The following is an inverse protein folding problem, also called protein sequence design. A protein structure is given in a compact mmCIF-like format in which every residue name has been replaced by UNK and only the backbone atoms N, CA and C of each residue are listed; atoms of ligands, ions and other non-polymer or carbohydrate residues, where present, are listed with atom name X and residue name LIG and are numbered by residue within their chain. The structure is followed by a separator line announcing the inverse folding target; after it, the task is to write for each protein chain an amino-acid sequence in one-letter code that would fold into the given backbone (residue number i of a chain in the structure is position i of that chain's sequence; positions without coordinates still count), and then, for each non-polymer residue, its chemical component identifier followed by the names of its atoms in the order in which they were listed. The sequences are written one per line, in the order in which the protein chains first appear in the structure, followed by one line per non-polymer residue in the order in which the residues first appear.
data_IF_105122468341
#
_entry.id   IF_105122468341
#
_cell.length_a   1.000
_cell.length_b   1.000
_cell.length_c   1.000
_cell.angle_alpha   90.00
_cell.angle_beta   90.00
_cell.angle_gamma   90.00
#
_symmetry.space_group_name_H-M   'P 1'
#
loop_
_entity.id
_entity.type
_entity.pdbx_description
1 polymer ?
#
# COMPACT_ATOMS: atom_id res chain seq x y z
N UNK A 1 -7.43 49.16 -1.03
CA UNK A 1 -8.35 48.81 -1.72
C UNK A 1 -7.91 48.03 -3.14
N UNK A 2 -7.84 46.34 -2.91
CA UNK A 2 -8.08 45.93 -3.65
C UNK A 2 -8.99 45.47 -5.03
N UNK A 3 -8.46 45.17 -6.32
CA UNK A 3 -9.56 44.75 -7.44
C UNK A 3 -10.48 43.74 -7.17
N UNK A 4 -11.57 43.81 -7.18
CA UNK A 4 -12.66 42.99 -6.95
C UNK A 4 -12.55 41.39 -7.85
N UNK A 5 -11.85 41.85 -8.91
CA UNK A 5 -11.18 40.29 -9.65
C UNK A 5 -10.05 39.62 -9.81
N UNK A 6 -8.66 40.88 -9.06
CA UNK A 6 -7.85 40.05 -7.79
C UNK A 6 -8.08 39.45 -7.17
N UNK A 7 -9.10 39.79 -5.81
CA UNK A 7 -9.27 38.87 -5.24
C UNK A 7 -10.21 37.63 -5.37
N UNK A 8 -10.90 38.05 -6.10
CA UNK A 8 -11.88 36.44 -6.82
C UNK A 8 -10.72 35.70 -7.21
N UNK A 9 -9.45 35.72 -8.34
CA UNK A 9 -8.44 35.20 -8.80
C UNK A 9 -7.99 34.35 -6.92
N UNK A 10 -7.33 35.40 -6.51
CA UNK A 10 -6.41 34.19 -5.08
C UNK A 10 -7.40 33.52 -4.86
N UNK A 11 -8.97 33.88 -4.61
CA UNK A 11 -9.71 32.96 -3.83
C UNK A 11 -10.00 31.59 -4.51
N UNK A 12 -10.01 31.99 -5.66
CA UNK A 12 -9.98 30.38 -6.95
C UNK A 12 -8.96 29.56 -6.47
N UNK A 13 -7.88 30.08 -6.71
CA UNK A 13 -6.43 29.65 -6.74
C UNK A 13 -6.17 28.64 -5.66
N UNK A 14 -6.70 29.69 -4.55
CA UNK A 14 -6.64 28.73 -2.78
C UNK A 14 -7.02 27.62 -2.62
N UNK A 15 -8.66 27.90 -3.14
CA UNK A 15 -9.09 26.83 -3.66
C UNK A 15 -8.95 25.46 -4.06
N UNK A 16 -8.38 25.73 -5.58
CA UNK A 16 -7.73 24.88 -6.37
C UNK A 16 -6.78 24.01 -5.53
N UNK A 17 -5.87 24.75 -4.59
CA UNK A 17 -5.03 24.10 -4.10
C UNK A 17 -4.76 23.41 -2.80
N UNK A 18 -6.21 23.92 -2.15
CA UNK A 18 -6.67 23.07 -1.38
C UNK A 18 -7.21 21.56 -1.97
N UNK A 19 -7.74 22.09 -2.81
CA UNK A 19 -8.44 20.55 -3.60
C UNK A 19 -6.86 19.73 -4.48
N UNK A 20 -6.21 19.94 -4.68
CA UNK A 20 -5.24 19.28 -5.22
C UNK A 20 -4.71 18.71 -3.74
N UNK A 21 -4.20 19.56 -2.66
CA UNK A 21 -3.53 19.07 -1.58
C UNK A 21 -4.41 17.67 -1.02
N UNK A 22 -5.89 17.67 -0.81
CA UNK A 22 -6.75 16.93 -0.51
C UNK A 22 -6.89 15.60 -1.25
N UNK A 23 -6.49 16.14 -2.54
CA UNK A 23 -6.40 14.67 -3.76
C UNK A 23 -5.30 13.99 -3.73
N UNK A 24 -4.30 14.42 -3.42
CA UNK A 24 -2.65 13.76 -2.97
C UNK A 24 -3.04 13.46 -1.42
N UNK A 25 -3.29 13.99 -0.20
CA UNK A 25 -3.31 12.98 1.00
C UNK A 25 -3.93 11.89 0.64
N UNK A 26 -5.14 11.85 0.07
CA UNK A 26 -6.07 10.69 -0.26
C UNK A 26 -5.23 9.50 -1.24
N UNK A 27 -4.86 9.96 -1.99
CA UNK A 27 -3.98 9.22 -2.59
C UNK A 27 -3.08 8.06 -1.87
N UNK A 28 -2.40 9.19 -1.38
CA UNK A 28 -1.52 8.57 -0.08
C UNK A 28 -1.75 8.03 0.70
N UNK A 29 -2.94 7.76 1.39
CA UNK A 29 -3.66 7.26 2.26
C UNK A 29 -4.15 5.79 1.66
N UNK A 30 -4.48 5.69 0.24
CA UNK A 30 -4.95 4.27 -0.34
C UNK A 30 -3.68 4.12 -0.61
N UNK A 31 -2.34 4.62 -1.21
CA UNK A 31 -1.58 3.68 -0.81
C UNK A 31 -0.94 3.14 -0.03
N UNK A 32 -1.24 3.94 1.65
CA UNK A 32 -0.50 3.25 3.05
C UNK A 32 -1.43 1.97 2.89
N UNK A 33 -2.84 2.31 2.75
CA UNK A 33 -3.42 0.86 2.68
C UNK A 33 -3.38 -0.46 1.89
N UNK A 34 -3.00 0.07 0.77
CA UNK A 34 -1.96 -0.93 -0.03
C UNK A 34 -1.30 -1.83 0.33
N UNK A 35 -0.34 -0.67 0.27
CA UNK A 35 1.15 -1.70 1.16
C UNK A 35 0.48 -2.35 2.43
N UNK A 36 -0.42 -2.06 3.38
CA UNK A 36 -0.39 -2.58 4.62
C UNK A 36 -1.30 -3.62 4.34
N UNK A 37 -1.78 -4.11 3.21
CA UNK A 37 -2.90 -4.97 3.00
C UNK A 37 -1.46 -5.76 2.34
N UNK A 38 -0.48 -5.99 1.32
CA UNK A 38 0.22 -6.71 0.93
C UNK A 38 1.25 -6.83 1.78
N UNK A 39 1.42 -6.31 2.61
CA UNK A 39 2.48 -6.92 4.46
C UNK A 39 1.65 -7.98 4.77
N UNK A 40 0.18 -7.88 5.00
CA UNK A 40 -0.57 -9.32 5.68
C UNK A 40 -0.51 -9.90 4.67
N UNK A 41 -0.89 -9.73 3.33
CA UNK A 41 -0.99 -11.35 2.58
C UNK A 41 0.14 -11.76 2.82
N UNK A 42 1.53 -11.03 2.49
CA UNK A 42 3.13 -11.79 2.10
C UNK A 42 2.98 -12.41 3.98
N UNK A 43 2.52 -11.58 4.77
CA UNK A 43 3.31 -12.65 5.98
C UNK A 43 2.18 -14.04 6.63
N UNK A 44 0.85 -13.66 5.95
CA UNK A 44 -0.13 -15.25 6.05
C UNK A 44 0.37 -15.65 4.80
N UNK A 45 1.23 -15.33 3.69
CA UNK A 45 1.53 -16.49 2.96
C UNK A 45 2.83 -16.79 3.14
N UNK A 46 3.68 -16.78 4.18
CA UNK A 46 4.55 -16.92 4.65
C UNK A 46 4.47 -18.17 5.98
N UNK A 47 3.57 -17.93 7.03
CA UNK A 47 2.69 -18.52 8.00
C UNK A 47 2.62 -19.80 7.00
N UNK A 48 1.78 -19.85 6.00
CA UNK A 48 0.81 -21.25 5.14
C UNK A 48 1.72 -21.83 4.78
N UNK A 49 3.14 -21.04 3.81
CA UNK A 49 4.41 -22.04 3.55
C UNK A 49 5.15 -22.68 4.77
N UNK A 50 5.15 -22.25 5.86
CA UNK A 50 5.74 -22.09 6.86
C UNK A 50 5.21 -24.03 7.78
N UNK A 51 3.76 -23.72 7.34
CA UNK A 51 2.72 -25.03 7.72
C UNK A 51 3.20 -25.67 6.51
N UNK A 52 2.84 -25.71 5.60
CA UNK A 52 3.14 -26.57 4.70
C UNK A 52 4.86 -27.29 4.49
N UNK A 53 5.45 -26.93 5.10
CA UNK A 53 7.02 -27.48 4.74
C UNK A 53 7.41 -28.19 6.04
N UNK A 54 6.86 -27.53 6.62
CA UNK A 54 6.88 -28.50 8.50
C UNK A 54 6.07 -29.85 8.05
N UNK A 55 4.90 -29.32 7.16
CA UNK A 55 3.59 -30.82 7.27
C UNK A 55 4.63 -31.74 6.31
N UNK A 56 5.27 -31.42 4.64
CA UNK A 56 5.73 -31.98 4.05
C UNK A 56 7.12 -33.18 4.59
N UNK A 57 7.81 -32.02 5.35
CA UNK A 57 8.89 -33.02 5.99
C UNK A 57 8.42 -33.30 7.88
N UNK A 58 7.33 -33.65 8.22
CA UNK A 58 6.64 -34.50 8.77
C UNK A 58 6.38 -36.15 8.33
N UNK A 59 5.85 -35.82 6.59
CA UNK A 59 5.36 -37.03 6.03
C UNK A 59 6.30 -37.22 5.59
N UNK A 60 7.87 -37.07 5.54
CA UNK A 60 9.10 -37.65 5.04
C UNK A 60 9.46 -37.37 3.84
N UNK A 61 8.83 -36.01 3.75
CA UNK A 61 9.00 -35.21 1.88
C UNK A 61 10.47 -34.40 2.02
N UNK A 62 10.82 -34.64 1.09
CA UNK A 62 12.28 -34.02 1.09
C UNK A 62 11.85 -32.41 1.08
N UNK A 63 12.64 -31.72 1.37
CA UNK A 63 12.73 -30.09 1.30
C UNK A 63 12.92 -30.05 -0.34
N UNK A 64 12.62 -28.94 -0.75
CA UNK A 64 12.73 -28.24 -2.33
C UNK A 64 14.48 -27.84 -2.38
N UNK A 65 15.01 -28.10 -1.63
CA UNK A 65 16.31 -27.64 -1.89
C UNK A 65 17.58 -28.71 -2.18
N UNK A 66 16.68 -29.90 -1.57
CA UNK A 66 17.60 -31.43 -1.03
C UNK A 66 16.93 -31.75 -2.77
N UNK A 67 15.86 -32.06 -3.34
CA UNK A 67 15.44 -31.90 -4.75
C UNK A 67 15.92 -31.82 -6.00
N UNK A 68 16.86 -30.66 -5.79
CA UNK A 68 17.96 -30.48 -6.89
C UNK A 68 18.98 -31.34 -7.07
N UNK A 69 19.56 -31.65 -6.26
CA UNK A 69 20.90 -32.77 -5.93
C UNK A 69 20.09 -34.08 -6.56
#
# INVERSE_FOLDING_TARGET
DEDPAVVEKRRRNTIAAQRSRARKAEEKLEDQRMIANLERETENLRILLSYWKDRACALGASPMEDAEN
#
